data_IF_731417690615
#
_entry.id   IF_731417690615
#
_cell.length_a   1.000
_cell.length_b   1.000
_cell.length_c   1.000
_cell.angle_alpha   90.00
_cell.angle_beta   90.00
_cell.angle_gamma   90.00
#
_symmetry.space_group_name_H-M   'P 1'
#
loop_
_entity.id
_entity.type
_entity.pdbx_description
1 polymer ?
#
# COMPACT_ATOMS: atom_id res chain seq x y z
N UNK A 1 21.12 -19.29 -5.44
CA UNK A 1 20.92 -17.75 -5.95
C UNK A 1 19.75 -17.22 -6.36
N UNK A 2 19.19 -17.84 -7.72
CA UNK A 2 18.10 -17.85 -8.22
C UNK A 2 17.11 -17.83 -7.83
N UNK A 3 16.39 -19.15 -6.30
CA UNK A 3 15.67 -19.38 -6.27
C UNK A 3 14.63 -18.18 -5.15
N UNK A 4 16.11 -18.08 -4.58
CA UNK A 4 15.71 -16.49 -3.25
C UNK A 4 15.07 -15.36 -4.06
N UNK A 5 15.30 -15.20 -5.45
CA UNK A 5 15.24 -13.90 -6.12
C UNK A 5 13.57 -13.98 -6.12
N UNK A 6 13.14 -14.99 -6.73
CA UNK A 6 11.90 -15.62 -7.41
C UNK A 6 11.15 -15.32 -6.30
N UNK A 7 11.29 -16.22 -5.07
CA UNK A 7 10.68 -15.89 -3.97
C UNK A 7 10.48 -14.70 -3.21
N UNK A 8 11.28 -13.68 -3.46
CA UNK A 8 11.22 -12.44 -3.04
C UNK A 8 10.08 -11.71 -3.86
N UNK A 9 10.19 -11.85 -4.98
CA UNK A 9 9.25 -11.12 -6.10
C UNK A 9 7.94 -11.75 -5.55
N UNK A 10 7.49 -13.04 -5.46
CA UNK A 10 6.37 -13.26 -4.96
C UNK A 10 5.72 -12.68 -3.15
N UNK A 11 6.67 -12.78 -2.63
CA UNK A 11 6.45 -11.71 -1.50
C UNK A 11 6.14 -10.54 -1.37
N UNK A 12 6.32 -9.85 -2.03
CA UNK A 12 6.36 -8.35 -2.72
C UNK A 12 4.99 -8.37 -3.34
N UNK A 13 4.76 -8.94 -3.99
CA UNK A 13 3.29 -9.35 -4.87
C UNK A 13 2.35 -9.68 -3.66
N UNK A 14 2.65 -10.88 -3.11
CA UNK A 14 1.70 -10.89 -2.01
C UNK A 14 1.44 -10.13 -0.89
N UNK A 15 2.66 -9.57 -0.25
CA UNK A 15 2.33 -8.13 0.55
C UNK A 15 1.44 -6.69 -0.55
N UNK A 16 1.97 -6.59 -1.78
CA UNK A 16 0.75 -5.67 -2.35
C UNK A 16 -1.05 -6.31 -2.48
N UNK A 17 -1.02 -7.58 -2.54
CA UNK A 17 -2.33 -7.85 -2.59
C UNK A 17 -2.91 -8.11 -1.06
N UNK A 18 -2.04 -8.73 0.10
CA UNK A 18 -2.40 -7.73 1.39
C UNK A 18 -2.86 -6.16 1.48
N UNK A 19 -2.19 -5.07 1.17
CA UNK A 19 -2.20 -4.26 1.27
C UNK A 19 -3.64 -3.88 0.68
N UNK A 20 -4.02 -4.19 -1.03
CA UNK A 20 -4.96 -3.57 -1.04
C UNK A 20 -6.68 -4.42 -0.25
N UNK A 21 -6.17 -5.78 -0.17
CA UNK A 21 -7.37 -6.62 0.35
C UNK A 21 -7.55 -5.98 2.05
N UNK A 22 -6.68 -5.91 2.62
CA UNK A 22 -7.12 -4.94 3.81
C UNK A 22 -7.36 -3.56 4.42
N UNK A 23 -6.73 -2.88 2.62
CA UNK A 23 -7.27 -1.40 2.83
C UNK A 23 -8.56 -1.58 2.64
N UNK A 24 -9.24 -2.17 1.40
CA UNK A 24 -10.45 -2.48 1.36
C UNK A 24 -11.48 -2.81 2.20
N UNK A 25 -11.13 -4.18 3.28
CA UNK A 25 -11.76 -4.12 4.11
C UNK A 25 -11.65 -3.28 5.42
N UNK A 26 -11.00 -2.09 5.34
CA UNK A 26 -10.58 -1.42 6.24
C UNK A 26 -9.73 -2.09 7.93
N UNK A 27 -9.24 -3.18 8.03
CA UNK A 27 -8.35 -3.92 8.64
C UNK A 27 -7.46 -3.05 8.93
N UNK A 28 -7.45 -1.92 9.78
CA UNK A 28 -6.04 -0.97 10.10
C UNK A 28 -5.12 -1.66 10.28
N UNK A 29 -4.99 -1.56 11.58
CA UNK A 29 -4.31 -2.71 12.72
C UNK A 29 -3.46 -3.73 11.52
N UNK A 30 -4.44 -4.65 10.96
CA UNK A 30 -3.11 -5.65 10.33
C UNK A 30 -2.88 -4.75 9.27
N UNK A 31 -3.32 -4.14 8.05
CA UNK A 31 -2.65 -2.85 7.16
C UNK A 31 -1.50 -2.22 7.61
N UNK A 32 -1.33 -1.53 9.24
CA UNK A 32 -0.41 -0.97 9.44
C UNK A 32 0.79 -1.79 9.05
N UNK A 33 1.06 -3.03 9.10
CA UNK A 33 1.87 -4.09 9.20
C UNK A 33 2.47 -4.34 7.76
N UNK A 34 2.27 -4.13 7.23
CA UNK A 34 2.67 -3.94 5.49
C UNK A 34 3.61 -2.46 5.31
N UNK A 35 3.73 -1.98 6.53
CA UNK A 35 4.89 -1.05 6.16
C UNK A 35 5.90 -1.25 7.27
N UNK A 36 6.97 -0.49 6.73
CA UNK A 36 7.98 -0.37 7.67
C UNK A 36 7.59 1.10 8.40
N UNK A 37 8.18 0.85 10.11
CA UNK A 37 7.69 2.18 10.52
C UNK A 37 7.92 3.58 10.41
N UNK A 38 8.86 3.35 9.24
CA UNK A 38 9.26 4.81 8.91
C UNK A 38 8.74 4.92 7.46
N UNK A 39 8.02 4.42 7.10
CA UNK A 39 7.28 4.53 5.79
C UNK A 39 7.51 5.72 5.24
N UNK A 40 7.48 6.50 3.96
CA UNK A 40 7.36 8.06 3.34
C UNK A 40 6.49 7.87 2.51
N UNK A 41 5.32 8.29 2.14
CA UNK A 41 4.19 8.41 1.40
C UNK A 41 4.03 9.76 0.57
N UNK A 42 4.30 9.81 -0.82
CA UNK A 42 3.82 10.69 -1.32
C UNK A 42 2.55 10.70 -2.56
N UNK A 43 1.73 11.51 -2.27
CA UNK A 43 0.67 11.67 -3.27
C UNK A 43 0.45 12.98 -4.21
N UNK A 44 1.34 13.53 -4.80
CA UNK A 44 1.13 14.45 -5.50
C UNK A 44 -0.05 15.00 -6.18
N UNK A 45 -0.74 14.23 -7.04
CA UNK A 45 -2.22 14.06 -7.64
C UNK A 45 -2.70 14.82 -6.58
N UNK A 46 -3.27 13.79 -5.53
CA UNK A 46 -4.35 14.34 -4.80
C UNK A 46 -3.85 15.12 -3.55
N UNK A 47 -2.78 15.30 -3.36
CA UNK A 47 -2.14 16.48 -2.01
C UNK A 47 -1.54 17.55 -2.78
N UNK A 48 -1.72 18.33 -3.32
CA UNK A 48 -1.02 19.05 -4.24
C UNK A 48 0.07 20.20 -3.50
N UNK A 49 0.98 20.31 -3.21
CA UNK A 49 1.89 21.21 -2.93
C UNK A 49 1.94 21.06 -0.83
N UNK A 50 1.97 19.49 -0.74
CA UNK A 50 1.98 19.01 0.43
C UNK A 50 3.50 18.18 0.77
N UNK A 51 3.80 18.42 2.09
CA UNK A 51 4.71 17.41 2.28
C UNK A 51 4.28 16.17 2.27
N UNK A 52 5.19 15.05 2.27
CA UNK A 52 5.02 13.52 2.20
C UNK A 52 4.69 13.31 3.44
N UNK A 53 3.54 12.30 3.81
CA UNK A 53 3.48 11.84 4.66
C UNK A 53 4.84 11.05 5.67
N UNK A 54 5.25 10.86 6.46
CA UNK A 54 6.15 10.13 7.23
C UNK A 54 5.76 9.39 8.56
N UNK A 55 6.00 8.26 8.32
CA UNK A 55 5.60 6.69 9.52
C UNK A 55 4.22 6.50 9.51
N UNK A 56 4.31 5.38 9.55
CA UNK A 56 2.84 4.58 8.75
C UNK A 56 1.66 4.86 10.19
N UNK A 57 1.48 5.42 11.21
CA UNK A 57 1.19 5.82 11.81
C UNK A 57 0.06 6.89 11.76
N UNK A 58 0.98 7.74 11.16
CA UNK A 58 0.43 8.75 10.52
C UNK A 58 -0.12 9.31 9.62
N UNK A 59 0.21 8.19 8.44
CA UNK A 59 -0.37 7.35 6.85
C UNK A 59 -1.99 7.00 7.66
N UNK A 60 -1.95 6.00 8.64
CA UNK A 60 -3.38 5.24 8.76
C UNK A 60 -4.22 6.64 9.55
N UNK A 61 -3.69 7.13 10.18
CA UNK A 61 -4.29 8.24 11.24
C UNK A 61 -4.96 9.24 10.30
N UNK A 62 -4.28 9.72 8.76
CA UNK A 62 -4.63 11.10 7.73
C UNK A 62 -5.75 10.06 7.24
N UNK A 63 -5.52 8.55 6.59
CA UNK A 63 -5.94 8.42 5.69
C UNK A 63 -7.74 7.59 6.53
N UNK A 64 -7.61 6.73 7.40
CA UNK A 64 -8.95 5.68 7.88
C UNK A 64 -10.16 6.68 8.14
N UNK A 65 -9.96 8.00 8.60
CA UNK A 65 -11.09 8.90 8.95
C UNK A 65 -11.65 9.37 7.35
N UNK A 66 -10.65 9.29 6.61
CA UNK A 66 -11.31 9.67 4.96
C UNK A 66 -11.99 8.76 4.22
N UNK A 67 -11.58 7.44 4.56
CA UNK A 67 -12.22 6.20 4.11
C UNK A 67 -13.31 5.64 4.84
N UNK A 68 -13.90 6.71 6.26
CA UNK A 68 -14.58 6.24 6.93
C UNK A 68 -16.43 5.79 5.93
N UNK A 69 -16.72 4.77 6.13
CA UNK A 69 -17.87 4.50 5.51
C UNK A 69 -18.10 4.52 4.12
N UNK A 70 -16.81 4.68 3.26
CA UNK A 70 -16.89 4.46 1.64
C UNK A 70 -16.29 3.13 1.39
N UNK A 71 -17.33 2.72 0.80
CA UNK A 71 -17.08 1.61 0.05
C UNK A 71 -15.55 1.25 -1.18
N UNK A 72 -14.42 1.01 -1.22
CA UNK A 72 -13.47 1.15 -1.85
C UNK A 72 -12.99 -0.70 -2.37
N UNK A 73 -12.41 -0.34 -3.87
CA UNK A 73 -12.00 -1.52 -4.37
C UNK A 73 -10.51 -1.07 -4.89
N UNK A 74 -9.48 -2.01 -4.64
CA UNK A 74 -8.35 -1.42 -5.32
C UNK A 74 -7.55 -2.56 -5.82
N UNK A 75 -7.57 -1.97 -7.23
CA UNK A 75 -6.54 -2.97 -7.93
C UNK A 75 -5.39 -3.07 -8.48
N UNK A 76 -4.04 -3.50 -8.36
CA UNK A 76 -3.41 -3.32 -8.77
C UNK A 76 -2.87 -4.70 -10.26
N UNK A 77 -2.18 -4.29 -11.51
CA UNK A 77 -2.18 -4.72 -12.56
C UNK A 77 -0.96 -5.48 -12.30
N UNK A 78 -0.15 -5.41 -13.62
CA UNK A 78 0.92 -6.22 -13.87
C UNK A 78 2.47 -5.13 -13.15
N UNK A 79 2.87 -5.73 -12.34
CA UNK A 79 3.79 -5.59 -11.81
C UNK A 79 5.76 -5.70 -12.68
N UNK A 80 6.44 -4.23 -12.18
CA UNK A 80 7.43 -4.22 -12.41
C UNK A 80 8.36 -4.26 -10.73
N UNK A 81 8.64 -5.42 -10.81
CA UNK A 81 9.60 -5.68 -9.72
C UNK A 81 11.12 -6.06 -10.05
N UNK A 82 12.09 -5.29 -9.02
CA UNK A 82 13.61 -5.33 -9.33
C UNK A 82 14.31 -5.24 -7.61
N UNK A 83 14.80 -7.00 -7.85
CA UNK A 83 15.60 -6.88 -6.30
C UNK A 83 17.01 -5.80 -6.57
N UNK A 84 17.05 -5.02 -6.04
CA UNK A 84 18.11 -4.07 -5.97
C UNK A 84 19.50 -3.95 -5.31
N UNK A 85 19.02 -5.11 -4.09
CA UNK A 85 20.51 -5.54 -3.68
C UNK A 85 20.09 -6.65 -2.47
N UNK A 86 20.92 -7.11 -1.47
CA UNK A 86 20.53 -8.09 -0.16
C UNK A 86 18.90 -8.06 0.39
N UNK A 87 18.52 -6.76 0.77
CA UNK A 87 17.61 -6.54 1.22
C UNK A 87 16.79 -5.38 0.92
N UNK A 88 17.10 -5.34 -0.05
CA UNK A 88 16.50 -4.05 -0.80
C UNK A 88 15.16 -4.38 -2.42
N UNK A 89 14.38 -4.37 -2.27
CA UNK A 89 13.72 -3.66 -3.54
C UNK A 89 12.86 -2.85 -4.33
N UNK A 90 12.63 -2.75 -5.74
CA UNK A 90 11.38 -1.76 -5.86
C UNK A 90 10.68 -2.17 -7.13
N UNK A 91 9.31 -1.15 -6.98
CA UNK A 91 8.35 -2.08 -7.72
C UNK A 91 7.27 -0.94 -7.99
N UNK A 92 6.91 -1.04 -9.38
CA UNK A 92 6.15 -0.22 -10.18
C UNK A 92 4.76 -1.02 -10.55
N UNK A 93 3.75 -0.60 -10.04
CA UNK A 93 2.50 -0.96 -10.27
C UNK A 93 1.70 0.03 -11.25
N UNK A 94 0.91 -0.26 -11.97
CA UNK A 94 -0.35 0.11 -12.63
C UNK A 94 -1.49 -0.32 -12.08
N UNK A 95 -2.51 1.08 -11.25
CA UNK A 95 -3.46 0.93 -10.26
C UNK A 95 -4.91 1.72 -11.04
N UNK A 96 -6.10 1.18 -10.90
CA UNK A 96 -6.95 1.63 -11.01
C UNK A 96 -7.45 0.80 -9.29
N UNK A 97 -8.24 2.28 -8.53
CA UNK A 97 -9.28 2.46 -7.32
C UNK A 97 -10.63 2.72 -7.89
N UNK A 98 -11.30 2.64 -6.97
CA UNK A 98 -12.74 3.10 -7.19
C UNK A 98 -13.39 3.08 -5.69
N UNK A 99 -13.90 4.19 -5.05
CA UNK A 99 -14.38 4.44 -4.18
C UNK A 99 -15.78 5.55 -4.62
N UNK A 100 -16.68 4.34 -3.56
CA UNK A 100 -18.34 4.58 -3.62
C UNK A 100 -18.30 5.09 -2.13
N UNK A 101 -18.90 6.68 -2.65
CA UNK A 101 -20.03 6.85 -1.05
C UNK A 101 -21.34 6.35 -0.70
N UNK A 102 -22.00 5.79 -0.38
CA UNK A 102 -23.52 5.58 -0.02
C UNK A 102 -24.73 6.87 -0.23
N UNK A 103 -25.62 6.23 -0.45
CA UNK A 103 -26.33 7.37 -0.85
C UNK A 103 -27.02 8.28 0.34
N UNK A 104 -26.67 7.82 1.28
CA UNK A 104 -26.86 8.34 2.77
C UNK A 104 -25.76 9.42 3.09
N UNK A 105 -24.76 9.58 1.96
CA UNK A 105 -23.10 10.27 2.41
C UNK A 105 -23.21 10.75 1.33
N UNK A 106 -23.92 11.07 0.20
CA UNK A 106 -24.19 11.86 -0.45
C UNK A 106 -23.97 11.04 -2.10
N UNK A 107 -24.25 9.83 -2.13
CA UNK A 107 -24.35 9.15 -3.46
C UNK A 107 -23.68 9.35 -4.44
N UNK A 108 -22.31 9.47 -4.83
CA UNK A 108 -21.18 9.73 -5.36
C UNK A 108 -19.92 8.50 -5.57
N UNK A 109 -19.54 8.20 -6.50
CA UNK A 109 -18.36 7.89 -6.87
C UNK A 109 -17.14 8.30 -7.53
N UNK A 110 -16.36 7.71 -7.62
CA UNK A 110 -14.86 8.10 -8.31
C UNK A 110 -14.15 7.17 -8.61
N UNK A 111 -13.58 7.22 -9.70
CA UNK A 111 -12.72 5.83 -10.19
C UNK A 111 -11.34 6.97 -11.09
N UNK A 112 -10.49 6.03 -10.13
CA UNK A 112 -8.73 6.90 -10.13
C UNK A 112 -8.10 5.55 -10.69
N UNK A 113 -7.01 6.29 -11.74
CA UNK A 113 -5.73 5.50 -12.48
C UNK A 113 -4.71 6.12 -12.13
N UNK A 114 -3.71 5.55 -12.28
CA UNK A 114 -2.23 5.84 -11.92
C UNK A 114 -1.40 4.66 -11.69
N UNK A 115 -0.28 5.10 -10.95
CA UNK A 115 1.60 3.99 -10.92
C UNK A 115 1.26 4.34 -9.25
N UNK A 116 2.09 3.22 -9.03
CA UNK A 116 2.70 3.27 -7.55
C UNK A 116 3.98 3.17 -7.82
N UNK A 117 5.08 4.04 -7.66
CA UNK A 117 6.35 3.44 -7.68
C UNK A 117 6.97 3.42 -5.92
N UNK A 118 7.68 2.64 -5.67
CA UNK A 118 7.33 1.42 -4.41
C UNK A 118 9.23 1.21 -4.05
N UNK A 119 9.37 1.38 -2.66
CA UNK A 119 10.81 0.69 -1.98
C UNK A 119 10.68 -0.26 -0.95
N UNK A 120 10.82 -1.33 -0.96
CA UNK A 120 10.49 -2.46 -0.22
C UNK A 120 12.05 -2.63 0.51
N UNK A 121 12.67 -2.04 1.34
CA UNK A 121 13.43 -2.63 2.52
C UNK A 121 12.93 -3.90 3.16
N UNK A 122 13.98 -5.00 3.52
CA UNK A 122 13.74 -6.26 3.71
C UNK A 122 13.90 -6.26 5.42
N UNK A 123 12.64 -6.11 6.38
CA UNK A 123 12.74 -6.04 7.86
C UNK A 123 13.54 -6.77 8.04
N UNK A 124 14.60 -7.20 8.69
CA UNK A 124 15.39 -7.83 9.62
C UNK A 124 14.64 -7.60 10.78
N UNK A 125 13.50 -8.97 11.25
CA UNK A 125 12.80 -9.59 12.00
C UNK A 125 13.69 -9.52 13.26
N UNK A 126 14.27 -8.84 14.20
CA UNK A 126 14.95 -8.90 15.49
C UNK A 126 13.91 -9.00 15.95
N UNK A 127 13.05 -10.02 16.41
CA UNK A 127 12.66 -10.95 17.45
C UNK A 127 10.98 -10.59 17.70
N UNK A 128 9.85 -11.07 16.56
CA UNK A 128 8.58 -11.35 16.73
C UNK A 128 8.54 -12.60 16.40
N UNK A 129 7.91 -13.50 16.99
CA UNK A 129 7.17 -14.42 16.69
C UNK A 129 6.63 -14.71 15.60
N UNK A 130 5.66 -15.43 15.14
CA UNK A 130 4.83 -15.67 13.69
C UNK A 130 3.39 -15.69 14.51
N UNK A 131 2.73 -14.86 14.12
CA UNK A 131 1.48 -14.68 14.40
C UNK A 131 0.50 -15.26 13.65
#
# INVERSE_FOLDING_TARGET
MTDTRLADIEEIRQLKARYFRLMDQKRWDEWLDVFVEDVRVDTPVDTPGQDPIVGRENFIAFLAPILEGVITCHHGHTSEIAITGPDTASGTWAMEDRLDWLPDKGGAYIVGAGWYEEQYPQQTNTGAEPR
#
